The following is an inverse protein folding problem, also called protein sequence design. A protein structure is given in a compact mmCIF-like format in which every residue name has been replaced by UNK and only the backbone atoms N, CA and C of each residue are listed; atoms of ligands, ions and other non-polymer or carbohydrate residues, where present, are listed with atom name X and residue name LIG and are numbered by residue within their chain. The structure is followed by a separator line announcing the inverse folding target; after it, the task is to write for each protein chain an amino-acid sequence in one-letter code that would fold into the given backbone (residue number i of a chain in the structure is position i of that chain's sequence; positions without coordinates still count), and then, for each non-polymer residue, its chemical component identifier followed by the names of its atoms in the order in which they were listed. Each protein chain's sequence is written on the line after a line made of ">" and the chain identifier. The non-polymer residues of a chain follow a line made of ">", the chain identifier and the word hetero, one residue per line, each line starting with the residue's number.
data_IF_496955415335
#
_entry.id   IF_496955415335
#
_cell.length_a   1.000
_cell.length_b   1.000
_cell.length_c   1.000
_cell.angle_alpha   90.00
_cell.angle_beta   90.00
_cell.angle_gamma   90.00
#
_symmetry.space_group_name_H-M   'P 1'
#
loop_
_entity.id
_entity.type
_entity.pdbx_description
1 polymer ?
#
# COMPACT_ATOMS: atom_id res chain seq x y z
N UNK A 1 6.06 0.11 4.78
CA UNK A 1 7.39 -0.54 5.36
C UNK A 1 6.88 -1.68 6.01
N UNK A 2 7.24 -2.77 5.75
CA UNK A 2 6.95 -4.28 5.84
C UNK A 2 7.47 -4.65 6.94
N UNK A 3 7.24 -5.02 7.94
CA UNK A 3 8.19 -5.95 9.07
C UNK A 3 7.68 -7.35 9.26
N UNK A 4 8.80 -9.16 8.69
CA UNK A 4 8.78 -9.95 8.63
C UNK A 4 9.09 -10.64 10.43
N UNK A 5 8.57 -11.44 11.03
CA UNK A 5 9.16 -12.54 12.11
C UNK A 5 9.87 -13.94 11.36
N UNK A 6 10.88 -13.68 12.30
CA UNK A 6 11.58 -14.91 12.11
C UNK A 6 10.98 -16.20 11.75
N UNK A 7 9.75 -16.75 11.94
CA UNK A 7 8.88 -17.40 11.12
C UNK A 7 8.77 -17.22 9.84
N UNK A 8 8.91 -16.28 9.13
CA UNK A 8 8.96 -15.19 7.81
C UNK A 8 7.12 -14.91 7.95
N UNK A 9 6.65 -14.98 8.91
CA UNK A 9 5.16 -14.35 8.55
C UNK A 9 5.39 -12.48 9.36
N UNK A 10 4.62 -12.24 8.10
CA UNK A 10 4.35 -10.67 8.64
C UNK A 10 4.08 -10.27 9.95
N UNK A 11 4.56 -9.81 10.76
CA UNK A 11 4.28 -8.89 11.80
C UNK A 11 3.68 -8.03 11.63
N UNK A 12 3.94 -7.02 11.04
CA UNK A 12 3.38 -5.62 11.18
C UNK A 12 3.76 -5.07 9.30
N UNK A 13 2.63 -4.23 9.31
CA UNK A 13 2.64 -3.13 8.77
C UNK A 13 2.30 -1.62 8.86
N UNK A 14 3.42 -0.49 8.30
CA UNK A 14 3.32 0.64 8.99
C UNK A 14 3.31 1.13 7.85
N UNK A 15 2.28 2.34 7.93
CA UNK A 15 2.01 3.56 6.98
C UNK A 15 3.64 4.15 6.69
N UNK A 16 3.57 4.29 5.43
CA UNK A 16 4.53 5.53 4.75
C UNK A 16 4.30 6.96 5.17
N UNK A 17 3.20 7.14 4.90
CA UNK A 17 3.02 8.81 5.04
C UNK A 17 2.18 9.43 6.94
N UNK A 18 1.76 8.64 7.70
CA UNK A 18 0.77 8.80 8.75
C UNK A 18 1.97 7.94 9.93
N UNK A 19 2.34 7.32 9.59
CA UNK A 19 3.48 5.71 10.71
C UNK A 19 2.58 4.78 11.19
N UNK A 20 1.15 4.93 11.50
CA UNK A 20 0.58 4.36 11.96
C UNK A 20 0.86 2.90 11.53
N UNK A 21 0.84 2.28 12.80
CA UNK A 21 1.20 0.45 12.55
C UNK A 21 -0.46 -0.10 12.33
N UNK A 22 -0.67 -0.63 11.05
CA UNK A 22 -1.94 -1.71 10.61
C UNK A 22 -1.71 -3.01 11.58
N UNK A 23 -3.23 -3.31 11.78
CA UNK A 23 -3.33 -4.40 12.58
C UNK A 23 -3.29 -6.05 11.59
N UNK A 24 -2.63 -6.41 12.28
CA UNK A 24 -1.58 -7.79 11.40
C UNK A 24 -2.19 -8.86 12.35
N UNK A 25 -2.92 -10.18 11.99
CA UNK A 25 -3.15 -11.26 12.78
C UNK A 25 -2.68 -12.37 11.91
N UNK A 26 -1.87 -13.48 12.25
CA UNK A 26 -1.17 -14.90 11.80
C UNK A 26 -0.66 -14.23 10.43
N UNK A 27 0.02 -13.29 9.83
CA UNK A 27 0.58 -12.76 8.57
C UNK A 27 0.05 -12.20 7.53
N UNK A 28 -1.76 -12.03 8.17
CA UNK A 28 -3.00 -10.87 7.14
C UNK A 28 -2.81 -9.71 8.02
N UNK A 29 -2.98 -8.87 7.28
CA UNK A 29 -3.50 -7.17 7.43
C UNK A 29 -5.24 -7.58 7.45
N UNK A 30 -5.61 -6.69 8.85
CA UNK A 30 -6.78 -7.07 8.61
C UNK A 30 -7.37 -5.44 8.87
N UNK A 31 -6.98 -4.41 7.75
CA UNK A 31 -7.14 -3.15 8.10
C UNK A 31 -7.19 -2.57 6.08
N UNK A 32 -7.93 -1.68 6.37
CA UNK A 32 -7.28 -0.90 4.31
C UNK A 32 -6.06 -0.78 4.16
N UNK A 33 -5.60 -1.46 3.67
CA UNK A 33 -4.28 -0.96 2.89
C UNK A 33 -3.85 -0.86 1.72
N UNK A 34 -3.41 0.29 0.69
CA UNK A 34 -2.80 0.32 -0.15
C UNK A 34 -1.19 0.30 -0.14
N UNK A 35 -0.68 -1.15 -1.18
CA UNK A 35 0.26 -1.12 -1.09
C UNK A 35 0.89 -0.76 -2.45
N UNK A 36 2.10 -0.36 -3.04
CA UNK A 36 2.60 0.04 -3.67
C UNK A 36 4.24 -0.56 -4.05
N UNK A 37 3.91 -1.45 -4.95
CA UNK A 37 5.77 -2.12 -5.56
C UNK A 37 5.57 -1.49 -6.91
N UNK A 38 6.36 -0.43 -7.11
CA UNK A 38 6.47 -0.05 -8.52
C UNK A 38 8.09 -0.18 -8.86
N UNK A 39 7.85 -0.26 -10.20
CA UNK A 39 8.92 -0.32 -10.89
C UNK A 39 9.48 0.73 -11.96
N UNK A 40 9.91 1.59 -12.01
CA UNK A 40 10.20 2.94 -12.41
C UNK A 40 10.93 1.72 -13.95
N UNK A 41 10.49 2.62 -15.44
CA UNK A 41 11.07 1.54 -16.17
C UNK A 41 12.17 3.31 -17.23
N UNK A 42 12.71 3.00 -17.61
CA UNK A 42 13.69 3.71 -18.50
C UNK A 42 12.94 5.32 -18.66
N UNK A 43 11.56 5.15 -19.08
CA UNK A 43 10.68 6.82 -19.51
C UNK A 43 10.86 7.37 -18.10
N UNK A 44 11.02 6.90 -17.31
CA UNK A 44 11.01 7.84 -15.67
C UNK A 44 12.99 8.99 -15.34
N UNK A 45 12.52 9.64 -14.75
CA UNK A 45 14.00 10.51 -13.94
C UNK A 45 14.12 9.55 -12.82
N UNK A 46 13.29 8.42 -13.01
CA UNK A 46 13.65 7.27 -11.36
C UNK A 46 14.21 6.05 -11.95
N UNK A 47 14.66 6.25 -13.45
CA UNK A 47 15.20 4.67 -14.26
C UNK A 47 15.79 3.87 -13.37
N UNK A 48 15.38 2.83 -13.37
CA UNK A 48 16.43 1.48 -12.36
C UNK A 48 15.53 1.72 -11.07
N UNK A 49 15.33 2.59 -10.43
CA UNK A 49 14.22 2.56 -8.79
C UNK A 49 13.14 1.85 -9.32
N UNK A 50 13.22 0.62 -7.69
CA UNK A 50 11.70 0.22 -7.14
C UNK A 50 11.20 0.58 -5.77
N UNK A 51 10.26 0.99 -6.17
CA UNK A 51 9.27 2.18 -4.98
C UNK A 51 8.73 1.05 -4.00
N UNK A 52 8.91 0.94 -2.41
CA UNK A 52 8.23 0.02 -2.11
C UNK A 52 7.12 1.03 -0.91
N UNK A 53 6.07 1.14 -0.77
CA UNK A 53 5.01 1.48 0.28
C UNK A 53 3.73 1.32 0.51
N UNK A 54 3.09 1.41 1.73
CA UNK A 54 2.54 0.92 1.95
C UNK A 54 1.66 2.36 2.74
N UNK A 55 -0.15 2.64 2.41
CA UNK A 55 -0.35 3.65 2.85
C UNK A 55 -1.80 2.80 3.85
N UNK A 56 -2.53 3.43 4.95
CA UNK A 56 -3.11 3.26 5.41
C UNK A 56 -4.62 3.61 4.88
N UNK A 57 -6.01 3.20 4.45
CA UNK A 57 -7.02 3.68 4.44
C UNK A 57 -7.08 5.20 4.44
N UNK A 58 -6.98 5.73 5.22
CA UNK A 58 -7.52 7.28 5.97
C UNK A 58 -5.88 8.49 4.87
N UNK A 59 -5.28 7.41 5.12
CA UNK A 59 -3.78 8.37 3.64
C UNK A 59 -4.03 8.12 2.25
N UNK A 60 -4.37 7.00 2.25
CA UNK A 60 -5.19 6.85 1.02
C UNK A 60 -5.93 8.04 0.73
N UNK A 61 -7.02 7.79 1.15
CA UNK A 61 -8.27 9.08 0.61
C UNK A 61 -7.85 10.63 0.92
N UNK A 62 -6.83 10.80 1.79
CA UNK A 62 -6.23 12.07 1.42
C UNK A 62 -4.83 12.37 0.93
N UNK A 63 -4.44 11.18 0.28
CA UNK A 63 -3.71 11.69 -1.01
C UNK A 63 -4.28 11.70 -2.27
N UNK A 64 -5.47 10.89 -2.36
CA UNK A 64 -6.40 10.76 -3.11
C UNK A 64 -7.24 11.84 -3.68
N UNK A 65 -7.36 12.84 -2.64
CA UNK A 65 -8.63 13.93 -2.19
C UNK A 65 -7.62 15.08 -3.31
N UNK A 66 -6.17 15.13 -3.22
CA UNK A 66 -6.03 15.80 -4.23
C UNK A 66 -5.04 15.94 -5.31
N UNK A 67 -5.70 14.61 -5.37
CA UNK A 67 -5.96 14.52 -7.64
C UNK A 67 -6.83 15.43 -8.22
N UNK A 68 -5.77 15.73 -9.31
CA UNK A 68 -6.81 16.58 -10.16
C UNK A 68 -7.59 15.76 -10.85
N UNK A 69 -7.61 14.56 -11.53
CA UNK A 69 -7.84 13.66 -11.53
C UNK A 69 -8.37 12.34 -10.70
N UNK A 70 -9.72 12.34 -10.52
CA UNK A 70 -9.84 10.89 -9.53
C UNK A 70 -9.52 9.89 -9.94
N UNK A 71 -9.41 9.09 -9.02
CA UNK A 71 -9.34 7.70 -9.14
C UNK A 71 -10.60 6.99 -9.57
N UNK A 72 -10.15 6.39 -10.76
CA UNK A 72 -11.32 5.01 -11.67
C UNK A 72 -11.51 4.02 -10.79
N UNK A 73 -12.77 4.06 -10.57
CA UNK A 73 -13.49 2.90 -9.48
C UNK A 73 -14.38 1.95 -10.54
N UNK A 74 -13.71 0.51 -10.51
CA UNK A 74 -14.67 -0.85 -10.90
C UNK A 74 -15.21 -1.06 -10.26
N UNK A 75 -16.73 -1.76 -10.06
CA UNK A 75 -16.95 -2.64 -9.11
C UNK A 75 -16.88 -4.02 -9.50
N UNK A 76 -15.93 -5.00 -8.74
CA UNK A 76 -15.63 -6.27 -9.11
C UNK A 76 -16.98 -7.08 -8.70
N UNK A 77 -17.61 -7.66 -9.62
CA UNK A 77 -18.47 -8.60 -9.22
C UNK A 77 -17.80 -10.15 -8.57
N UNK A 78 -18.00 -9.69 -7.26
CA UNK A 78 -17.59 -11.39 -6.72
C UNK A 78 -18.72 -12.21 -7.15
N UNK A 79 -18.04 -13.38 -7.61
CA UNK A 79 -19.49 -14.92 -7.98
C UNK A 79 -19.69 -15.42 -6.60
N UNK A 80 -20.12 -15.31 -6.00
CA UNK A 80 -20.66 -16.11 -4.54
C UNK A 80 -20.84 -17.38 -5.35
#
# INVERSE_FOLDING_TARGET
>A
MRKYGKDGRLDCVICNRCGKKLAVKHGIVREGVFTSDHRWDFFSEKDGEIHHFDLCEDCYNEVTAEFRVPVDVEDEIELL
#
